data_IF_970656768242
#
_entry.id   IF_970656768242
#
_cell.length_a   1.000
_cell.length_b   1.000
_cell.length_c   1.000
_cell.angle_alpha   90.00
_cell.angle_beta   90.00
_cell.angle_gamma   90.00
#
_symmetry.space_group_name_H-M   'P 1'
#
loop_
_entity.id
_entity.type
_entity.pdbx_description
1 polymer ?
#
# COMPACT_ATOMS: atom_id res chain seq x y z
N UNK A 1 6.33 6.85 -56.61
CA UNK A 1 7.01 5.36 -56.33
C UNK A 1 7.96 6.14 -56.12
N UNK A 2 9.21 6.11 -55.36
CA UNK A 2 9.34 5.45 -54.23
C UNK A 2 10.26 6.06 -53.34
N UNK A 3 9.42 5.44 -51.76
CA UNK A 3 10.50 6.17 -50.53
C UNK A 3 11.75 5.70 -50.46
N UNK A 4 12.67 5.91 -49.72
CA UNK A 4 13.66 5.75 -49.10
C UNK A 4 13.97 4.53 -47.97
N UNK A 5 14.28 3.74 -48.06
CA UNK A 5 13.76 2.62 -46.48
C UNK A 5 15.16 3.00 -45.82
N UNK A 6 14.90 2.87 -44.40
CA UNK A 6 15.75 3.07 -43.26
C UNK A 6 16.26 1.65 -42.55
N UNK A 7 17.72 1.46 -42.60
CA UNK A 7 18.14 0.53 -42.24
C UNK A 7 18.04 0.45 -40.59
N UNK A 8 17.45 -1.11 -40.00
CA UNK A 8 17.28 -1.14 -38.88
C UNK A 8 18.82 -1.77 -38.06
N UNK A 9 19.39 -1.54 -37.20
CA UNK A 9 20.71 -1.95 -37.02
C UNK A 9 19.97 -2.67 -35.82
N UNK A 10 20.94 -4.15 -36.17
CA UNK A 10 20.80 -5.46 -35.27
C UNK A 10 21.22 -5.25 -34.24
N UNK A 11 20.94 -5.05 -33.68
CA UNK A 11 21.43 -5.40 -32.07
C UNK A 11 21.23 -7.07 -31.44
N UNK A 12 22.86 -7.47 -31.30
CA UNK A 12 22.71 -9.14 -30.95
C UNK A 12 22.68 -8.99 -29.75
N UNK A 13 21.67 -9.96 -29.09
CA UNK A 13 21.02 -10.51 -27.88
C UNK A 13 21.81 -11.64 -27.64
N UNK A 14 23.27 -11.11 -26.99
CA UNK A 14 23.48 -12.45 -26.16
C UNK A 14 24.34 -11.48 -24.87
N UNK A 15 23.38 -11.40 -23.96
CA UNK A 15 23.67 -11.53 -21.99
C UNK A 15 22.49 -10.33 -21.82
N UNK A 16 21.17 -11.30 -21.09
CA UNK A 16 20.76 -11.48 -19.81
C UNK A 16 20.61 -12.81 -19.83
N UNK A 17 20.39 -12.88 -18.25
CA UNK A 17 20.37 -14.22 -17.30
C UNK A 17 18.74 -14.14 -17.22
N UNK A 18 18.47 -15.59 -17.51
CA UNK A 18 16.77 -16.29 -17.64
C UNK A 18 16.86 -15.97 -16.02
N UNK A 19 16.10 -15.42 -15.37
CA UNK A 19 15.17 -15.32 -14.11
C UNK A 19 13.41 -16.18 -14.28
N UNK A 20 13.44 -17.63 -14.32
CA UNK A 20 12.25 -18.24 -14.33
C UNK A 20 11.60 -17.59 -13.14
N UNK A 21 10.59 -17.46 -13.38
CA UNK A 21 9.20 -16.98 -12.30
C UNK A 21 8.55 -18.27 -13.03
N UNK A 22 8.15 -19.18 -12.10
CA UNK A 22 6.96 -20.31 -12.17
C UNK A 22 6.02 -20.06 -11.69
N UNK A 23 5.35 -18.99 -12.57
CA UNK A 23 3.70 -18.97 -12.09
C UNK A 23 2.92 -20.50 -12.16
N UNK A 24 2.89 -20.91 -11.35
CA UNK A 24 1.57 -22.39 -11.42
C UNK A 24 0.07 -22.11 -10.49
N UNK A 25 -0.41 -21.58 -11.88
CA UNK A 25 -1.73 -21.27 -11.82
C UNK A 25 -2.73 -22.55 -11.31
N UNK A 26 -3.27 -22.98 -10.00
CA UNK A 26 -3.97 -23.92 -9.64
C UNK A 26 -5.55 -23.41 -9.46
N UNK A 27 -6.74 -24.29 -10.20
CA UNK A 27 -7.94 -23.82 -10.47
C UNK A 27 -8.54 -23.61 -9.36
N UNK A 28 -10.03 -22.65 -9.35
CA UNK A 28 -10.95 -22.92 -8.78
C UNK A 28 -11.66 -23.97 -8.70
N UNK A 29 -12.09 -24.67 -7.86
CA UNK A 29 -13.81 -25.94 -7.94
C UNK A 29 -14.29 -25.52 -6.64
N UNK A 30 -15.61 -24.76 -6.75
CA UNK A 30 -16.65 -24.49 -5.64
C UNK A 30 -17.07 -25.93 -5.34
N UNK A 31 -17.09 -26.55 -4.27
CA UNK A 31 -18.66 -27.08 -3.31
C UNK A 31 -18.99 -26.51 -2.13
N UNK A 32 -19.93 -26.40 -1.60
CA UNK A 32 -20.72 -25.33 -0.67
C UNK A 32 -21.16 -26.99 0.31
N UNK A 33 -20.98 -26.74 2.03
CA UNK A 33 -21.70 -27.05 2.84
C UNK A 33 -21.82 -26.33 3.86
N UNK A 34 -23.32 -26.03 4.12
CA UNK A 34 -23.96 -25.51 4.93
C UNK A 34 -24.06 -25.94 6.17
N UNK A 35 -23.59 -25.42 7.53
CA UNK A 35 -24.34 -25.71 8.81
C UNK A 35 -23.72 -24.89 10.08
N UNK A 36 -24.95 -24.68 10.64
CA UNK A 36 -25.38 -23.58 11.52
C UNK A 36 -25.06 -23.70 13.04
N UNK A 37 -24.27 -23.19 13.61
CA UNK A 37 -24.51 -22.57 14.92
C UNK A 37 -25.29 -22.94 15.88
N UNK A 38 -24.97 -23.76 17.04
CA UNK A 38 -25.30 -23.59 18.54
C UNK A 38 -24.46 -23.80 19.19
N UNK A 39 -23.72 -22.91 20.10
CA UNK A 39 -24.04 -22.64 21.31
C UNK A 39 -23.64 -23.75 22.65
N UNK A 40 -22.63 -23.06 23.51
CA UNK A 40 -22.82 -23.89 24.92
C UNK A 40 -21.36 -23.48 25.68
N UNK A 41 -22.20 -22.42 26.46
CA UNK A 41 -20.91 -21.87 27.70
C UNK A 41 -20.14 -22.76 28.52
N UNK A 42 -19.53 -22.43 28.91
CA UNK A 42 -19.23 -21.58 30.25
C UNK A 42 -17.67 -21.77 30.94
N UNK A 43 -17.08 -20.97 31.13
CA UNK A 43 -16.12 -20.68 32.21
C UNK A 43 -14.70 -21.85 32.48
N UNK A 44 -13.33 -21.58 32.42
CA UNK A 44 -12.69 -21.89 33.18
C UNK A 44 -11.34 -21.05 32.91
N UNK A 45 -11.21 -19.74 34.32
CA UNK A 45 -10.16 -18.75 34.51
C UNK A 45 -8.76 -20.13 34.21
N UNK A 46 -7.69 -19.30 34.22
CA UNK A 46 -6.34 -19.37 34.34
C UNK A 46 -5.59 -17.92 33.68
N UNK A 47 -4.93 -17.23 34.75
CA UNK A 47 -4.11 -16.01 34.44
C UNK A 47 -2.69 -16.73 33.80
N UNK A 48 -2.06 -16.89 32.34
CA UNK A 48 -0.08 -16.07 32.60
C UNK A 48 -0.25 -15.69 31.74
N UNK A 49 -0.44 -14.26 32.56
CA UNK A 49 0.18 -12.49 32.46
C UNK A 49 1.75 -12.89 31.81
N UNK A 50 1.87 -13.17 31.13
CA UNK A 50 3.82 -12.94 30.94
C UNK A 50 4.35 -11.09 30.72
N UNK A 51 5.12 -10.63 31.56
CA UNK A 51 5.22 -9.40 30.67
C UNK A 51 5.87 -8.53 29.83
N UNK A 52 4.93 -7.66 29.20
CA UNK A 52 5.80 -6.73 27.91
C UNK A 52 6.94 -5.76 28.71
N UNK A 53 8.09 -5.90 28.51
CA UNK A 53 8.81 -4.91 28.77
C UNK A 53 8.57 -3.83 28.27
N UNK A 54 8.18 -2.70 29.00
CA UNK A 54 7.91 -1.37 28.76
C UNK A 54 9.50 -0.74 29.42
N UNK A 55 9.52 0.08 28.45
CA UNK A 55 10.96 0.86 28.37
C UNK A 55 10.01 2.47 29.18
N UNK A 56 10.97 3.05 30.00
CA UNK A 56 10.75 4.26 30.84
C UNK A 56 12.11 4.38 31.65
N UNK A 57 12.49 5.51 31.91
CA UNK A 57 13.62 6.17 32.00
C UNK A 57 14.14 6.63 33.36
N UNK A 58 15.69 6.82 33.18
CA UNK A 58 16.48 6.89 34.74
C UNK A 58 17.20 7.56 34.35
N UNK A 59 17.64 8.91 33.86
CA UNK A 59 18.87 10.03 34.10
C UNK A 59 20.77 9.23 34.49
N UNK A 60 21.31 9.74 33.60
CA UNK A 60 22.87 9.83 33.32
C UNK A 60 23.28 11.56 34.28
N UNK A 61 23.85 11.51 35.10
CA UNK A 61 24.58 12.33 36.06
C UNK A 61 25.78 12.04 35.88
N UNK A 62 26.66 13.34 35.80
CA UNK A 62 27.82 13.27 35.83
C UNK A 62 28.65 12.20 34.45
N UNK A 63 29.47 13.07 33.93
CA UNK A 63 30.76 14.18 33.92
C UNK A 63 31.12 14.58 32.67
N UNK A 64 30.56 15.96 32.28
CA UNK A 64 31.12 16.89 31.67
C UNK A 64 32.26 17.26 31.81
N UNK A 65 33.37 17.21 30.97
CA UNK A 65 34.71 17.52 31.45
C UNK A 65 35.46 17.55 30.10
N UNK A 66 35.39 18.79 29.42
CA UNK A 66 37.13 19.52 29.07
C UNK A 66 36.97 18.87 27.44
N UNK A 67 37.37 19.61 26.47
CA UNK A 67 37.18 21.10 26.17
C UNK A 67 37.48 21.24 24.53
N UNK A 68 36.49 22.13 24.33
CA UNK A 68 36.62 22.94 22.73
C UNK A 68 37.31 24.57 23.04
N UNK A 69 38.94 24.43 22.36
CA UNK A 69 39.72 25.52 21.92
C UNK A 69 39.79 25.73 20.79
N UNK A 70 39.34 26.30 20.31
CA UNK A 70 39.27 27.68 19.81
C UNK A 70 40.43 28.36 19.08
N UNK A 71 40.62 28.82 18.04
CA UNK A 71 41.77 29.12 17.07
C UNK A 71 41.61 30.49 17.58
N UNK A 72 42.50 31.08 17.86
CA UNK A 72 43.23 32.48 17.60
C UNK A 72 44.84 32.47 17.83
N UNK A 73 45.22 33.03 16.65
CA UNK A 73 46.26 33.79 15.98
C UNK A 73 47.24 34.18 17.64
N UNK A 74 48.61 34.39 17.47
CA UNK A 74 49.30 35.40 17.86
C UNK A 74 50.94 35.22 17.07
N UNK A 75 51.39 36.84 16.93
CA UNK A 75 52.40 36.71 15.55
C UNK A 75 53.59 36.65 16.57
N UNK A 76 54.36 36.89 15.74
CA UNK A 76 56.03 36.55 15.85
C UNK A 76 57.48 36.15 16.83
N UNK A 77 58.07 35.40 16.06
CA UNK A 77 59.42 35.38 16.89
C UNK A 77 60.51 34.92 16.30
N UNK A 78 61.01 35.82 15.08
CA UNK A 78 62.57 35.51 14.69
C UNK A 78 63.45 34.44 14.95
N UNK A 79 64.09 33.36 14.38
CA UNK A 79 64.83 32.26 14.61
C UNK A 79 65.27 31.49 14.02
N UNK A 80 66.01 31.85 13.13
CA UNK A 80 67.45 31.29 12.73
C UNK A 80 67.15 29.71 11.32
N UNK A 81 67.35 30.15 10.62
CA UNK A 81 67.91 29.14 9.12
C UNK A 81 68.57 28.21 9.57
N UNK A 82 68.51 26.85 9.60
CA UNK A 82 68.84 26.00 9.10
C UNK A 82 68.27 25.24 8.53
N UNK A 83 68.35 25.34 6.63
CA UNK A 83 67.67 24.90 6.00
C UNK A 83 68.56 23.41 5.68
N UNK A 84 68.09 22.54 6.58
CA UNK A 84 68.24 20.83 6.00
C UNK A 84 67.54 20.32 4.62
N UNK A 85 68.08 21.21 3.83
CA UNK A 85 67.75 20.39 2.38
C UNK A 85 67.92 18.73 2.49
N UNK A 86 66.47 18.39 3.06
CA UNK A 86 65.85 16.72 2.52
C UNK A 86 65.97 16.68 1.58
N UNK A 87 67.16 16.15 0.62
CA UNK A 87 67.31 15.80 -0.91
C UNK A 87 66.25 14.54 -0.05
N UNK A 88 64.68 15.05 -1.01
CA UNK A 88 64.02 13.72 -1.61
C UNK A 88 64.55 12.88 -2.76
N UNK A 89 65.30 12.01 -2.53
CA UNK A 89 65.56 11.30 -3.43
C UNK A 89 64.91 10.50 -3.83
N UNK A 90 64.02 10.82 -5.29
CA UNK A 90 63.87 9.75 -5.90
C UNK A 90 64.33 8.46 -5.94
N UNK A 91 63.65 7.26 -5.60
CA UNK A 91 63.85 5.73 -5.74
C UNK A 91 65.41 5.48 -5.59
N UNK A 92 65.83 5.22 -4.70
CA UNK A 92 67.67 4.72 -4.95
C UNK A 92 67.27 3.92 -6.14
N UNK A 93 68.40 4.01 -7.14
CA UNK A 93 68.81 3.30 -8.12
C UNK A 93 68.79 2.26 -8.01
N UNK A 94 68.19 0.92 -7.96
CA UNK A 94 68.29 0.00 -7.33
C UNK A 94 69.22 -0.64 -8.56
N UNK A 95 70.77 -1.16 -8.49
CA UNK A 95 71.37 -1.87 -9.05
C UNK A 95 70.77 -3.30 -9.68
N UNK A 96 70.88 -3.03 -11.15
CA UNK A 96 70.30 -3.87 -11.91
C UNK A 96 71.09 -5.05 -11.45
N UNK A 97 70.57 -6.23 -10.88
CA UNK A 97 71.31 -7.30 -10.39
C UNK A 97 71.08 -8.23 -11.73
N UNK A 98 72.31 -8.50 -12.18
CA UNK A 98 72.95 -9.37 -13.16
C UNK A 98 72.18 -10.64 -13.04
N UNK A 99 71.04 -10.61 -13.34
CA UNK A 99 69.87 -12.28 -13.14
C UNK A 99 70.62 -13.09 -13.37
N UNK A 100 71.67 -13.17 -14.40
CA UNK A 100 72.38 -14.06 -14.94
C UNK A 100 74.12 -13.86 -15.01
N UNK A 101 74.79 -14.90 -14.65
CA UNK A 101 76.00 -14.38 -15.12
C UNK A 101 76.91 -14.94 -16.42
N UNK A 102 77.09 -14.08 -17.19
CA UNK A 102 77.58 -15.13 -18.57
C UNK A 102 78.66 -15.32 -18.31
N UNK A 103 79.78 -15.03 -17.57
CA UNK A 103 81.08 -15.38 -17.60
C UNK A 103 81.38 -16.50 -17.08
N UNK A 104 80.48 -16.40 -15.86
CA UNK A 104 80.92 -17.84 -15.26
C UNK A 104 79.75 -19.15 -16.15
N UNK A 105 79.12 -19.22 -16.92
CA UNK A 105 78.57 -20.24 -17.75
C UNK A 105 79.36 -20.47 -18.87
N UNK A 106 80.02 -19.11 -19.24
CA UNK A 106 81.40 -19.81 -20.31
C UNK A 106 82.38 -20.37 -19.90
N UNK A 107 82.67 -20.17 -18.71
CA UNK A 107 83.86 -20.98 -17.84
C UNK A 107 83.29 -22.18 -17.52
N UNK A 108 82.43 -22.55 -17.16
CA UNK A 108 81.53 -23.74 -17.42
C UNK A 108 81.57 -24.79 -18.59
N UNK A 109 81.14 -24.65 -19.60
CA UNK A 109 81.42 -24.86 -20.78
C UNK A 109 82.73 -24.64 -21.63
N UNK A 110 83.72 -24.18 -21.00
CA UNK A 110 84.85 -24.31 -21.39
C UNK A 110 85.35 -25.79 -20.55
N UNK A 111 85.31 -25.61 -19.37
CA UNK A 111 85.58 -26.75 -18.27
C UNK A 111 85.18 -28.11 -19.00
N UNK A 112 83.88 -28.45 -19.74
CA UNK A 112 83.30 -29.49 -20.26
C UNK A 112 83.97 -29.95 -21.84
N UNK A 113 84.76 -29.18 -22.08
CA UNK A 113 85.35 -29.71 -23.19
C UNK A 113 85.21 -28.41 -24.59
N UNK A 114 84.01 -28.17 -24.17
CA UNK A 114 83.19 -26.93 -25.12
C UNK A 114 84.47 -25.98 -26.09
N UNK A 115 84.77 -25.22 -27.44
CA UNK A 115 85.25 -24.18 -27.79
C UNK A 115 84.79 -23.11 -27.37
N UNK A 116 85.62 -21.84 -27.10
CA UNK A 116 85.00 -20.51 -26.32
C UNK A 116 84.33 -19.96 -27.76
N UNK A 117 84.66 -20.37 -29.06
CA UNK A 117 83.75 -19.64 -29.75
C UNK A 117 81.68 -20.06 -29.47
N UNK A 118 81.89 -21.47 -29.01
CA UNK A 118 81.15 -22.14 -29.11
C UNK A 118 79.98 -21.86 -28.18
N UNK A 119 80.76 -21.88 -26.93
CA UNK A 119 80.30 -21.17 -25.44
C UNK A 119 79.65 -19.88 -25.55
N UNK A 120 80.57 -18.86 -26.28
CA UNK A 120 80.05 -17.55 -26.64
C UNK A 120 78.92 -17.81 -27.01
N UNK A 121 78.82 -18.66 -28.50
CA UNK A 121 77.36 -18.58 -29.41
C UNK A 121 76.11 -19.25 -28.54
N UNK A 122 76.51 -20.03 -27.47
CA UNK A 122 75.40 -20.77 -26.75
C UNK A 122 74.68 -19.76 -25.38
N UNK A 123 75.99 -18.91 -24.94
CA UNK A 123 75.18 -18.16 -24.26
C UNK A 123 74.43 -16.85 -24.77
N UNK A 124 75.17 -16.87 -25.90
CA UNK A 124 73.92 -15.42 -26.30
C UNK A 124 72.77 -15.77 -26.51
N UNK A 125 72.35 -17.20 -27.21
CA UNK A 125 70.77 -17.59 -27.62
C UNK A 125 70.26 -17.58 -25.84
N UNK A 126 70.84 -17.85 -25.16
CA UNK A 126 70.63 -18.70 -23.99
C UNK A 126 70.27 -16.59 -22.94
N UNK A 127 70.87 -15.91 -23.64
CA UNK A 127 70.46 -14.73 -22.56
C UNK A 127 69.27 -14.24 -23.59
N UNK A 128 68.90 -14.51 -25.02
CA UNK A 128 68.27 -13.98 -25.86
C UNK A 128 66.93 -14.78 -25.01
N UNK A 129 66.73 -15.81 -24.60
CA UNK A 129 65.56 -16.63 -24.18
C UNK A 129 65.21 -16.28 -22.61
N UNK A 130 66.51 -16.00 -21.96
CA UNK A 130 66.16 -15.47 -20.50
C UNK A 130 65.63 -13.95 -20.82
N UNK A 131 66.12 -13.59 -21.58
CA UNK A 131 65.71 -11.59 -21.68
C UNK A 131 63.82 -11.77 -22.03
N UNK A 132 63.39 -12.99 -23.17
CA UNK A 132 62.20 -12.65 -23.92
C UNK A 132 61.16 -13.51 -22.59
N UNK A 133 61.68 -14.41 -21.93
CA UNK A 133 61.26 -14.82 -20.38
C UNK A 133 60.96 -13.75 -19.09
N UNK A 134 61.97 -13.15 -18.71
CA UNK A 134 61.22 -11.98 -17.84
C UNK A 134 60.55 -11.32 -18.22
N UNK A 135 60.93 -10.55 -19.74
CA UNK A 135 59.71 -9.85 -20.37
C UNK A 135 58.49 -10.13 -19.93
N UNK A 136 57.97 -11.74 -21.11
CA UNK A 136 56.80 -12.35 -20.50
C UNK A 136 56.29 -12.31 -19.32
N UNK A 137 57.19 -12.78 -18.43
CA UNK A 137 56.21 -12.72 -17.06
C UNK A 137 56.17 -11.26 -16.61
N UNK A 138 57.15 -10.94 -16.90
CA UNK A 138 57.32 -8.69 -16.32
C UNK A 138 55.63 -7.99 -16.87
N UNK A 139 55.61 -8.93 -17.74
CA UNK A 139 53.98 -8.05 -18.49
C UNK A 139 52.98 -8.21 -17.85
N UNK A 140 53.06 -9.83 -17.08
CA UNK A 140 51.43 -10.01 -16.78
C UNK A 140 51.89 -9.97 -14.79
N UNK A 141 53.18 -9.31 -14.45
CA UNK A 141 53.00 -9.06 -12.94
C UNK A 141 52.64 -7.30 -12.90
N UNK A 142 52.09 -7.20 -11.21
CA UNK A 142 52.04 -5.76 -11.03
C UNK A 142 52.77 -5.65 -10.39
N UNK A 143 53.02 -4.38 -10.30
CA UNK A 143 53.82 -3.64 -8.93
C UNK A 143 53.13 -4.01 -7.82
N UNK A 144 53.64 -4.14 -6.82
CA UNK A 144 53.08 -4.11 -5.31
C UNK A 144 52.25 -2.49 -4.91
N UNK A 145 53.23 -1.36 -5.38
CA UNK A 145 52.52 -0.39 -5.27
C UNK A 145 51.11 -0.36 -6.38
N UNK A 146 51.21 -0.57 -7.16
CA UNK A 146 49.73 -0.49 -8.23
C UNK A 146 48.92 -1.29 -7.62
N UNK A 147 49.08 -2.51 -6.60
CA UNK A 147 48.30 -3.49 -6.41
C UNK A 147 47.76 -2.59 -5.06
N UNK A 148 48.15 -1.80 -4.18
CA UNK A 148 48.25 -1.38 -2.54
C UNK A 148 47.42 -0.45 -3.03
N UNK A 149 47.53 0.81 -4.18
CA UNK A 149 46.93 1.77 -4.74
C UNK A 149 45.18 1.51 -5.45
N UNK A 150 45.26 0.54 -6.03
CA UNK A 150 44.23 -0.21 -6.43
C UNK A 150 43.14 -0.72 -5.51
N UNK A 151 43.89 -1.22 -4.40
CA UNK A 151 42.92 -1.79 -3.18
C UNK A 151 42.43 -0.86 -1.91
N UNK A 152 43.52 0.37 -2.42
CA UNK A 152 42.85 1.62 -1.45
C UNK A 152 42.07 2.46 -1.44
N UNK A 153 42.19 2.42 -3.40
CA UNK A 153 40.87 3.03 -4.58
C UNK A 153 39.45 2.71 -3.94
N UNK A 154 39.49 0.94 -3.84
CA UNK A 154 38.37 -0.20 -3.89
C UNK A 154 37.79 0.06 -2.61
N UNK A 155 38.44 0.15 -1.67
CA UNK A 155 38.70 0.21 -0.19
C UNK A 155 37.25 1.81 -0.03
N UNK A 156 38.05 2.92 -0.19
CA UNK A 156 37.40 4.16 -0.47
C UNK A 156 36.06 4.04 -0.66
N UNK A 157 35.68 3.81 -2.21
CA UNK A 157 34.58 3.76 -3.35
C UNK A 157 33.35 2.84 -2.01
N UNK A 158 34.03 1.50 -1.87
CA UNK A 158 33.41 1.08 -0.73
C UNK A 158 32.59 1.57 0.60
N UNK A 159 33.67 2.32 0.80
CA UNK A 159 33.14 3.18 2.10
C UNK A 159 32.15 4.35 1.79
N UNK A 160 32.41 5.02 0.35
CA UNK A 160 31.59 6.48 -0.33
C UNK A 160 30.24 5.39 -0.58
N UNK A 161 30.16 4.17 -1.12
CA UNK A 161 28.72 3.39 -1.37
C UNK A 161 27.86 2.82 -0.21
N UNK A 162 28.50 2.90 0.57
CA UNK A 162 28.14 2.18 1.84
C UNK A 162 27.56 3.50 2.66
N UNK A 163 28.07 4.36 2.56
CA UNK A 163 27.49 5.67 3.53
C UNK A 163 26.55 6.37 2.26
N UNK A 164 26.53 6.19 1.03
CA UNK A 164 25.67 6.39 0.16
C UNK A 164 24.18 5.58 0.40
N UNK A 165 24.50 4.35 0.41
CA UNK A 165 23.10 3.51 0.56
C UNK A 165 22.59 3.45 1.89
N UNK A 166 23.71 3.85 3.03
CA UNK A 166 23.09 3.92 4.35
C UNK A 166 22.16 5.20 4.11
N UNK A 167 22.45 6.62 3.82
CA UNK A 167 21.61 7.24 3.55
C UNK A 167 20.20 7.57 2.88
N UNK A 168 20.74 6.66 1.66
CA UNK A 168 19.24 6.71 0.87
C UNK A 168 18.00 5.92 1.66
N UNK A 169 19.14 4.78 1.95
CA UNK A 169 17.96 3.44 2.75
C UNK A 169 17.39 4.46 4.11
N UNK A 170 17.96 5.15 4.54
CA UNK A 170 17.02 5.81 5.71
C UNK A 170 16.58 7.38 4.88
N UNK A 171 16.55 7.57 4.41
CA UNK A 171 15.60 8.56 3.52
C UNK A 171 14.55 8.28 3.07
N UNK A 172 14.70 6.96 2.32
CA UNK A 172 13.34 6.38 1.60
C UNK A 172 12.66 5.66 2.92
N UNK A 173 13.02 5.18 3.04
CA UNK A 173 12.56 4.09 4.65
C UNK A 173 11.67 5.56 5.73
N UNK A 174 12.35 6.63 6.04
CA UNK A 174 11.42 8.01 6.28
C UNK A 174 10.08 8.44 5.47
N UNK A 175 10.67 8.28 4.21
CA UNK A 175 9.61 8.84 3.16
C UNK A 175 8.21 8.16 2.98
N UNK A 176 8.54 6.74 3.15
CA UNK A 176 7.52 5.71 3.06
C UNK A 176 6.85 5.49 4.64
N UNK A 177 7.60 5.74 6.06
CA UNK A 177 6.76 5.81 7.31
C UNK A 177 6.01 6.79 7.03
N UNK A 178 6.54 8.35 6.67
CA UNK A 178 5.81 9.51 6.39
C UNK A 178 4.53 9.57 5.85
N UNK A 179 4.94 8.92 4.30
CA UNK A 179 3.43 8.67 3.26
C UNK A 179 2.58 7.36 4.43
N UNK A 180 3.13 6.76 5.42
CA UNK A 180 2.07 5.22 5.83
C UNK A 180 1.60 6.26 6.74
N UNK A 181 2.20 6.80 7.59
CA UNK A 181 1.39 7.76 8.82
C UNK A 181 0.24 9.07 7.60
N UNK A 182 0.66 9.37 6.57
CA UNK A 182 -0.68 9.82 6.32
C UNK A 182 -1.58 9.79 6.08
N UNK A 183 -1.59 8.60 5.25
CA UNK A 183 -2.52 7.80 4.38
C UNK A 183 -3.30 7.20 5.81
N UNK A 184 -2.72 6.82 6.36
CA UNK A 184 -3.60 6.28 8.46
C UNK A 184 -4.57 7.53 8.42
N UNK A 185 -3.80 8.21 8.55
CA UNK A 185 -4.92 9.61 9.07
C UNK A 185 -5.57 10.45 8.26
N UNK A 186 -5.63 10.27 6.32
CA UNK A 186 -6.28 10.48 5.98
C UNK A 186 -7.85 9.53 6.00
N UNK A 187 -7.06 8.01 6.34
CA UNK A 187 -8.09 6.94 6.09
C UNK A 187 -8.92 7.12 7.58
N UNK A 188 -8.26 7.31 8.65
CA UNK A 188 -9.33 8.01 10.08
C UNK A 188 -10.09 8.84 9.41
N UNK A 189 -9.96 10.09 8.99
CA UNK A 189 -10.58 11.17 8.55
C UNK A 189 -11.75 10.98 7.77
N UNK A 190 -11.59 9.81 6.90
CA UNK A 190 -12.28 9.71 5.96
C UNK A 190 -13.61 8.65 6.49
N UNK A 191 -13.06 7.34 7.53
CA UNK A 191 -14.36 7.07 8.42
C UNK A 191 -14.81 7.17 9.18
N UNK A 192 -14.22 8.25 9.69
CA UNK A 192 -15.09 9.76 10.59
C UNK A 192 -15.97 10.37 9.69
N UNK A 193 -16.15 10.96 8.51
CA UNK A 193 -16.70 11.67 7.64
C UNK A 193 -17.79 10.46 7.46
N UNK A 194 -17.36 9.17 6.57
CA UNK A 194 -18.62 8.29 6.00
C UNK A 194 -19.30 7.88 7.30
N UNK A 195 -18.94 7.67 8.39
CA UNK A 195 -19.47 7.33 9.74
C UNK A 195 -21.00 8.40 10.08
N UNK A 196 -20.01 9.75 9.92
CA UNK A 196 -21.22 11.14 10.25
C UNK A 196 -22.09 11.15 8.92
N UNK A 197 -22.01 10.85 7.42
CA UNK A 197 -22.73 10.65 7.12
C UNK A 197 -23.56 9.70 6.55
N UNK A 198 -23.66 8.58 7.32
CA UNK A 198 -24.56 7.65 7.78
C UNK A 198 -25.22 7.78 8.46
N UNK A 199 -24.59 8.34 9.46
CA UNK A 199 -25.54 8.97 10.71
C UNK A 199 -26.58 9.86 10.18
N UNK A 200 -26.30 10.55 9.49
CA UNK A 200 -27.29 12.28 9.18
C UNK A 200 -28.35 11.65 8.36
N UNK A 201 -27.78 10.74 7.26
CA UNK A 201 -28.83 9.96 6.16
C UNK A 201 -29.40 8.98 7.05
N UNK A 202 -29.15 8.70 8.00
CA UNK A 202 -29.80 7.48 8.85
C UNK A 202 -31.20 8.51 9.66
N UNK A 203 -30.74 9.56 10.14
CA UNK A 203 -31.69 10.43 10.87
C UNK A 203 -32.77 11.39 9.61
N UNK A 204 -31.91 11.31 8.60
CA UNK A 204 -33.01 12.08 7.93
C UNK A 204 -34.27 10.79 6.96
N UNK A 205 -33.72 9.46 6.59
CA UNK A 205 -34.80 8.63 6.72
C UNK A 205 -35.83 8.42 7.64
N UNK A 206 -35.08 8.66 8.66
CA UNK A 206 -35.93 8.49 10.30
C UNK A 206 -36.98 9.14 10.24
N UNK A 207 -36.49 10.24 10.07
CA UNK A 207 -38.00 11.77 10.19
C UNK A 207 -38.92 11.55 8.78
N UNK A 208 -38.14 11.26 8.04
CA UNK A 208 -38.92 11.35 6.40
C UNK A 208 -40.13 10.32 6.36
N UNK A 209 -40.06 9.28 7.53
CA UNK A 209 -40.69 8.50 7.53
C UNK A 209 -41.90 8.30 8.83
N UNK A 210 -41.43 9.40 9.64
CA UNK A 210 -42.07 9.67 10.87
C UNK A 210 -42.85 10.79 10.03
N UNK A 211 -42.93 11.65 9.14
CA UNK A 211 -43.52 12.59 8.94
C UNK A 211 -44.30 12.00 7.66
N UNK A 212 -44.12 10.98 6.64
CA UNK A 212 -44.81 10.27 6.15
C UNK A 212 -46.04 9.37 6.99
N UNK A 213 -45.34 8.82 8.07
CA UNK A 213 -46.28 8.12 8.87
C UNK A 213 -47.58 8.82 9.68
N UNK A 214 -46.71 10.08 10.17
CA UNK A 214 -47.98 11.49 9.93
C UNK A 214 -49.15 11.70 9.37
N UNK A 215 -48.60 11.85 7.82
CA UNK A 215 -49.27 12.62 7.22
C UNK A 215 -50.14 11.03 6.64
N UNK A 216 -50.35 9.75 6.55
CA UNK A 216 -50.95 8.95 6.49
C UNK A 216 -52.04 8.90 7.44
N UNK A 217 -51.47 9.24 8.72
CA UNK A 217 -52.68 9.11 9.94
C UNK A 217 -53.26 10.31 9.53
N UNK A 218 -52.89 11.84 9.42
CA UNK A 218 -53.87 12.50 9.23
C UNK A 218 -54.61 12.51 8.06
N UNK A 219 -54.23 11.48 6.55
CA UNK A 219 -55.24 11.27 5.94
C UNK A 219 -55.83 10.15 5.89
N UNK A 220 -55.78 9.30 6.51
CA UNK A 220 -56.77 8.61 7.45
C UNK A 220 -58.16 8.98 8.70
N UNK A 221 -57.75 9.78 9.05
CA UNK A 221 -58.61 10.93 10.26
C UNK A 221 -59.68 11.57 9.06
N UNK A 222 -58.66 12.05 8.04
CA UNK A 222 -59.92 13.14 7.09
C UNK A 222 -61.33 12.19 6.38
N UNK A 223 -60.36 10.44 6.13
CA UNK A 223 -61.04 9.55 5.11
C UNK A 223 -62.28 9.02 6.49
N UNK A 224 -61.77 9.04 7.50
CA UNK A 224 -62.54 8.20 8.71
C UNK A 224 -63.96 9.16 9.23
N UNK A 225 -63.94 10.90 9.08
CA UNK A 225 -64.32 11.82 9.07
C UNK A 225 -65.42 11.80 7.99
N UNK A 226 -65.04 12.13 7.13
CA UNK A 226 -65.67 11.73 5.30
C UNK A 226 -66.78 10.87 5.73
N UNK A 227 -66.01 9.63 5.89
CA UNK A 227 -66.84 8.27 6.61
C UNK A 227 -67.94 8.62 7.08
N UNK A 228 -67.80 8.72 8.32
CA UNK A 228 -68.54 9.13 9.48
C UNK A 228 -69.99 10.25 8.88
N UNK A 229 -69.62 11.19 8.56
CA UNK A 229 -70.27 12.35 7.53
C UNK A 229 -71.40 11.88 6.86
N UNK A 230 -70.57 10.85 5.93
CA UNK A 230 -71.60 9.79 4.82
C UNK A 230 -72.41 8.73 5.64
N UNK A 231 -72.24 8.10 6.69
CA UNK A 231 -72.86 7.42 7.68
C UNK A 231 -74.00 8.25 8.41
N UNK A 232 -73.38 9.59 8.59
CA UNK A 232 -74.76 9.56 9.54
C UNK A 232 -76.16 10.48 8.54
N UNK A 233 -75.46 11.17 7.25
CA UNK A 233 -76.59 10.93 5.91
C UNK A 233 -77.25 10.32 5.83
N UNK A 234 -76.97 8.66 5.58
CA UNK A 234 -77.28 7.76 5.05
C UNK A 234 -78.68 7.14 6.51
N UNK A 235 -78.05 7.30 7.85
CA UNK A 235 -78.92 7.18 8.73
C UNK A 235 -80.27 8.08 8.67
N UNK A 236 -80.00 9.67 8.57
CA UNK A 236 -80.91 10.38 7.97
C UNK A 236 -81.57 9.84 7.09
N UNK A 237 -81.16 9.52 5.64
CA UNK A 237 -81.87 9.21 4.62
C UNK A 237 -82.60 8.16 5.05
N UNK A 238 -82.07 7.09 5.75
CA UNK A 238 -83.03 5.69 6.06
C UNK A 238 -84.01 6.06 6.84
N UNK A 239 -83.92 7.29 8.06
CA UNK A 239 -84.81 7.69 8.81
C UNK A 239 -86.10 7.97 7.99
N UNK A 240 -85.64 9.34 7.10
CA UNK A 240 -86.81 9.73 6.44
C UNK A 240 -87.43 9.06 5.00
N UNK A 241 -86.89 7.68 4.77
CA UNK A 241 -87.93 6.54 3.90
C UNK A 241 -88.42 5.90 4.88
N UNK A 242 -88.47 5.66 6.44
CA UNK A 242 -88.96 5.06 7.27
C UNK A 242 -90.79 6.29 7.54
N UNK A 243 -90.12 7.39 7.47
CA UNK A 243 -91.06 8.18 7.81
C UNK A 243 -92.30 8.27 6.39
N UNK A 244 -91.68 8.48 5.48
CA UNK A 244 -92.10 8.08 4.14
C UNK A 244 -93.00 6.81 3.99
N UNK A 245 -92.79 5.55 4.47
CA UNK A 245 -93.35 4.56 4.80
C UNK A 245 -94.30 4.03 5.58
N UNK A 246 -94.15 4.74 6.76
CA UNK A 246 -95.40 5.33 7.70
C UNK A 246 -96.61 5.74 7.24
N UNK A 247 -95.83 7.05 6.38
CA UNK A 247 -96.73 7.74 6.02
C UNK A 247 -97.76 7.02 4.80
N UNK A 248 -96.82 6.76 3.66
CA UNK A 248 -97.97 5.75 2.73
C UNK A 248 -98.62 4.37 3.78
N UNK A 249 -98.24 3.66 4.41
CA UNK A 249 -98.94 2.87 5.28
C UNK A 249 -100.40 3.51 5.72
N UNK A 250 -100.33 4.95 6.14
CA UNK A 250 -101.64 5.48 6.94
C UNK A 250 -102.33 5.44 5.45
N UNK A 251 -101.83 6.39 4.54
CA UNK A 251 -103.05 6.63 3.61
C UNK A 251 -103.61 5.29 2.91
N UNK A 252 -102.71 4.56 2.73
CA UNK A 252 -103.39 3.01 2.26
C UNK A 252 -104.24 2.75 3.41
N UNK A 253 -104.29 2.19 4.12
CA UNK A 253 -105.23 2.55 5.51
C UNK A 253 -106.52 3.40 5.54
N UNK A 254 -106.34 4.34 4.96
CA UNK A 254 -107.62 5.97 5.21
C UNK A 254 -108.66 5.32 3.47
N UNK A 255 -107.54 5.31 2.49
CA UNK A 255 -108.02 4.78 1.28
C UNK A 255 -109.10 3.38 1.64
N UNK A 256 -108.19 2.50 2.05
CA UNK A 256 -109.18 0.79 2.77
C UNK A 256 -110.07 1.10 3.71
N UNK A 257 -110.12 1.99 4.95
CA UNK A 257 -111.36 2.23 5.33
C UNK A 257 -112.19 3.51 4.46
N UNK A 258 -111.96 4.01 3.55
CA UNK A 258 -112.86 4.74 2.77
C UNK A 258 -113.81 3.92 1.79
N UNK A 259 -112.74 2.89 1.45
CA UNK A 259 -113.34 1.81 0.49
C UNK A 259 -114.55 0.65 0.95
N UNK A 260 -114.17 0.35 1.89
CA UNK A 260 -114.47 -0.59 3.47
C UNK A 260 -115.97 0.00 3.35
N UNK A 261 -116.12 1.31 3.93
CA UNK A 261 -117.03 2.56 4.41
C UNK A 261 -118.04 2.47 3.40
N UNK A 262 -117.33 3.04 2.23
CA UNK A 262 -118.51 2.74 0.95
C UNK A 262 -118.88 1.78 -0.12
N UNK A 263 -118.30 0.81 0.35
CA UNK A 263 -118.83 -0.74 -0.03
C UNK A 263 -120.40 -1.07 1.05
N UNK A 264 -120.11 -0.82 2.30
CA UNK A 264 -120.99 -0.75 2.79
C UNK A 264 -121.79 0.07 3.12
N UNK A 265 -121.88 1.20 2.57
CA UNK A 265 -122.62 2.01 2.09
C UNK A 265 -123.91 2.19 1.36
N UNK A 266 -123.19 1.22 0.16
CA UNK A 266 -123.70 0.74 -1.06
C UNK A 266 -124.48 -0.33 -0.60
N UNK A 267 -123.98 -1.30 -0.39
CA UNK A 267 -124.78 -2.46 0.80
C UNK A 267 -126.28 -2.34 1.34
N UNK A 268 -126.00 -0.88 2.39
CA UNK A 268 -127.14 -0.55 3.02
C UNK A 268 -128.05 0.25 1.99
N UNK A 269 -127.74 0.95 0.91
CA UNK A 269 -128.65 1.68 -0.18
C UNK A 269 -129.09 1.10 -0.48
N UNK A 270 -128.60 -0.33 -1.41
CA UNK A 270 -129.34 -1.41 -2.40
C UNK A 270 -130.05 -2.46 -1.05
N UNK A 271 -129.95 -2.20 -0.21
CA UNK A 271 -130.82 -3.19 0.81
C UNK A 271 -132.05 -2.38 1.12
N UNK A 272 -132.04 -1.12 1.60
CA UNK A 272 -133.18 -0.18 1.40
C UNK A 272 -133.93 0.07 -0.01
N UNK A 273 -133.32 -0.03 -0.91
CA UNK A 273 -134.22 -0.05 -2.56
C UNK A 273 -135.01 -1.82 -2.72
N UNK A 274 -134.53 -2.52 -2.23
CA UNK A 274 -135.07 -3.59 -2.66
C UNK A 274 -136.10 -3.73 -1.63
N UNK A 275 -136.10 -3.60 0.04
CA UNK A 275 -137.48 -3.77 0.37
C UNK A 275 -138.70 -2.61 0.64
#
# INVERSE_FOLDING_TARGET
MAAPSISAAVIPRFLAPRLQWSASSSRLVAQSTVEARRHGSCWAASERRMPLSKLSPLQTAGTRQWQQQRWSQRTSGHGSALELQRSFNATAKQARDHHFDTLKFVQRLKEEGFTEEQAEGMMRVLSDVIEESIQNLTRTMVLREDQEKATYTQKVDFAKLRSELMTADSTESSLTRASHERLTNELAKLNSRLRDEIQRTQASVRLDLNLEKGRIREEANVQELKLKETDTRIEQETAQLRERLEAVKFSTLQWLMGVCTGTAALMLGVWRLLM
#
